data_IF_917650932126
#
_entry.id   IF_917650932126
#
_cell.length_a   1.000
_cell.length_b   1.000
_cell.length_c   1.000
_cell.angle_alpha   90.00
_cell.angle_beta   90.00
_cell.angle_gamma   90.00
#
_symmetry.space_group_name_H-M   'P 1'
#
loop_
_entity.id
_entity.type
_entity.pdbx_description
1 polymer ?
#
# COMPACT_ATOMS: atom_id res chain seq x y z
N UNK A 1 7.43 -25.34 -3.71
CA UNK A 1 7.41 -23.82 -3.51
C UNK A 1 5.80 -23.71 -3.43
N UNK A 2 5.59 -23.35 -2.09
CA UNK A 2 3.46 -23.66 -1.69
C UNK A 2 2.87 -22.61 -2.10
N UNK A 3 2.18 -23.28 -2.73
CA UNK A 3 1.00 -22.71 -3.85
C UNK A 3 0.04 -21.77 -2.65
N UNK A 4 0.67 -20.48 -2.04
CA UNK A 4 -0.22 -19.98 -0.98
C UNK A 4 -0.13 -18.51 -0.49
N UNK A 5 0.81 -17.64 -1.86
CA UNK A 5 1.14 -16.18 -1.63
C UNK A 5 -0.68 -15.42 -2.20
N UNK A 6 -1.66 -15.68 -1.30
CA UNK A 6 -2.57 -15.21 -2.29
C UNK A 6 -2.34 -13.51 -1.92
N UNK A 7 -2.21 -12.68 -3.06
CA UNK A 7 -2.34 -11.37 -3.12
C UNK A 7 -1.97 -10.51 -2.07
N UNK A 8 -2.55 -9.56 -1.45
CA UNK A 8 -1.74 -8.99 -0.06
C UNK A 8 -1.68 -9.25 0.91
N UNK A 9 -2.34 -10.79 0.74
CA UNK A 9 -2.40 -11.46 2.33
C UNK A 9 -1.20 -11.71 3.41
N UNK A 10 -0.36 -11.87 2.27
CA UNK A 10 1.31 -12.32 3.05
C UNK A 10 1.51 -10.82 3.69
N UNK A 11 1.40 -9.90 3.06
CA UNK A 11 1.45 -8.52 3.10
C UNK A 11 1.02 -8.14 4.98
N UNK A 12 -0.30 -8.19 4.58
CA UNK A 12 -1.31 -8.30 5.98
C UNK A 12 -1.13 -8.70 6.90
N UNK A 13 -0.91 -10.09 6.71
CA UNK A 13 -0.34 -11.18 7.88
C UNK A 13 0.34 -10.27 8.87
N UNK A 14 1.56 -9.62 8.28
CA UNK A 14 2.93 -9.07 9.17
C UNK A 14 2.52 -7.91 9.08
N UNK A 15 1.76 -7.52 8.64
CA UNK A 15 2.00 -5.44 8.17
C UNK A 15 0.11 -5.19 8.35
N UNK A 16 0.38 -3.31 9.03
CA UNK A 16 -1.40 -2.98 8.92
C UNK A 16 -1.48 -2.34 7.61
N UNK A 17 -2.39 -2.30 7.15
CA UNK A 17 -2.21 -1.37 6.00
C UNK A 17 -3.36 -0.24 5.83
N UNK A 18 -2.70 0.65 6.15
CA UNK A 18 -3.08 2.38 5.65
C UNK A 18 -3.14 3.12 4.58
N UNK A 19 -4.49 4.07 4.56
CA UNK A 19 -3.93 5.02 3.25
C UNK A 19 -3.24 6.16 3.74
N UNK A 20 -1.83 6.97 3.86
CA UNK A 20 -1.64 7.98 3.75
C UNK A 20 -1.02 8.75 2.95
N UNK A 21 -1.35 10.11 3.21
CA UNK A 21 -0.24 11.43 2.38
C UNK A 21 0.98 11.51 2.74
N UNK A 22 1.80 12.08 2.33
CA UNK A 22 3.05 12.11 2.86
C UNK A 22 3.58 13.22 3.01
N UNK A 23 4.00 14.00 3.81
CA UNK A 23 4.02 15.48 4.21
C UNK A 23 5.47 15.56 3.76
N UNK A 24 6.32 15.02 4.05
CA UNK A 24 7.89 15.31 4.07
C UNK A 24 8.68 14.30 4.28
N UNK A 25 10.34 14.26 3.91
CA UNK A 25 10.98 13.60 4.80
C UNK A 25 12.04 14.05 5.77
N UNK A 26 11.63 13.78 6.76
CA UNK A 26 12.44 14.20 7.96
C UNK A 26 14.02 14.67 7.98
N UNK A 27 14.17 13.23 7.38
CA UNK A 27 15.63 12.50 7.62
C UNK A 27 16.10 12.00 6.50
N UNK A 28 17.25 10.82 6.19
CA UNK A 28 17.19 10.18 5.49
C UNK A 28 16.92 8.93 5.95
N UNK A 29 15.56 8.48 5.19
CA UNK A 29 14.94 6.88 5.05
C UNK A 29 13.62 7.72 5.95
N UNK A 30 13.48 8.46 6.16
CA UNK A 30 12.23 8.90 7.38
C UNK A 30 11.48 9.62 6.27
N UNK A 31 10.27 9.07 6.68
CA UNK A 31 9.12 9.76 6.16
C UNK A 31 8.30 10.47 7.63
N UNK A 32 7.50 11.89 7.09
CA UNK A 32 6.12 12.33 7.86
C UNK A 32 4.95 12.19 7.50
N UNK A 33 3.98 11.66 7.72
CA UNK A 33 2.85 11.18 7.11
C UNK A 33 1.41 11.34 7.44
N UNK A 34 0.35 11.77 7.28
CA UNK A 34 -0.75 12.15 7.64
C UNK A 34 -1.83 10.81 7.11
N UNK A 35 -2.77 10.05 8.67
CA UNK A 35 -3.57 9.16 8.19
C UNK A 35 -4.44 9.26 7.70
N UNK A 36 -4.84 9.28 6.12
CA UNK A 36 -6.17 8.98 5.77
C UNK A 36 -7.34 7.92 6.53
N UNK A 37 -6.81 6.88 5.94
CA UNK A 37 -7.51 5.71 6.26
C UNK A 37 -6.40 4.58 7.51
N UNK A 38 -7.22 4.16 8.07
CA UNK A 38 -6.26 2.90 9.23
C UNK A 38 -7.63 1.23 8.34
N UNK A 39 -6.99 0.39 7.16
CA UNK A 39 -7.74 -0.87 6.74
C UNK A 39 -7.74 -2.05 8.00
N UNK A 40 -6.39 -2.12 8.13
CA UNK A 40 -6.01 -3.19 9.13
C UNK A 40 -5.69 -2.42 10.69
N UNK A 41 -5.53 -2.89 12.00
CA UNK A 41 -4.99 -2.47 13.14
C UNK A 41 -4.25 -3.65 14.26
N UNK A 42 -3.62 -4.44 13.34
CA UNK A 42 -3.00 -5.40 14.79
C UNK A 42 -1.56 -5.41 14.57
N UNK A 43 -1.21 -4.55 14.05
CA UNK A 43 0.58 -4.23 14.21
C UNK A 43 0.90 -3.35 14.52
N UNK A 44 0.90 -2.05 15.35
CA UNK A 44 1.67 -0.91 15.89
C UNK A 44 0.11 -0.07 15.24
N UNK A 45 -0.18 0.29 14.63
CA UNK A 45 -1.22 0.88 13.65
C UNK A 45 -2.66 1.07 14.96
N UNK A 46 -3.24 1.87 15.29
CA UNK A 46 -4.83 1.88 15.62
C UNK A 46 -5.45 2.74 15.09
N UNK A 47 -6.86 2.87 15.14
CA UNK A 47 -7.79 3.38 14.75
C UNK A 47 -7.66 4.96 15.25
N UNK A 48 -6.99 4.96 16.88
CA UNK A 48 -6.89 6.55 17.44
C UNK A 48 -5.96 7.11 16.57
N UNK A 49 -4.86 6.67 15.32
CA UNK A 49 -3.84 7.28 14.93
C UNK A 49 -4.68 7.84 13.38
N UNK A 50 -6.14 7.60 13.19
CA UNK A 50 -6.95 8.47 11.70
C UNK A 50 -6.66 9.70 11.78
N UNK A 51 -6.43 10.30 11.05
CA UNK A 51 -5.92 11.93 10.75
C UNK A 51 -5.10 12.58 11.75
N UNK A 52 -4.42 11.42 12.24
CA UNK A 52 -2.70 12.02 12.95
C UNK A 52 -1.65 11.61 11.88
N UNK A 53 -0.47 12.07 12.50
CA UNK A 53 0.27 12.63 11.49
C UNK A 53 1.59 11.63 12.46
N UNK A 54 2.18 10.79 11.60
CA UNK A 54 3.07 9.72 11.93
C UNK A 54 4.23 9.52 11.23
N UNK A 55 5.71 9.30 11.49
CA UNK A 55 6.35 8.77 11.16
C UNK A 55 6.92 7.43 10.87
N UNK A 56 7.32 7.03 10.18
CA UNK A 56 7.66 5.48 9.52
C UNK A 56 9.12 5.71 8.79
N UNK A 57 9.58 4.39 9.08
CA UNK A 57 10.80 4.32 7.69
C UNK A 57 10.81 3.58 6.61
N UNK A 58 10.51 4.64 5.38
CA UNK A 58 10.54 3.69 4.59
C UNK A 58 11.82 2.33 3.88
N UNK A 59 11.16 1.75 3.19
CA UNK A 59 11.94 0.90 2.37
C UNK A 59 13.09 1.15 1.75
N UNK A 60 14.39 0.57 1.53
CA UNK A 60 15.22 0.74 1.11
C UNK A 60 15.29 1.48 -0.46
N UNK A 61 15.51 2.32 -1.52
CA UNK A 61 15.47 2.23 -2.35
C UNK A 61 16.53 1.08 -3.55
N UNK A 62 17.00 0.41 -2.67
CA UNK A 62 18.13 -0.54 -3.64
C UNK A 62 17.00 -1.55 -3.93
N UNK A 63 17.56 -2.38 -4.91
CA UNK A 63 16.71 -3.05 -5.88
C UNK A 63 15.52 -2.71 -6.41
N UNK A 64 15.91 -1.63 -6.95
CA UNK A 64 14.35 -1.11 -7.93
C UNK A 64 13.45 -0.69 -7.09
N UNK A 65 13.48 -0.50 -5.86
CA UNK A 65 12.38 -0.07 -4.71
C UNK A 65 12.46 1.39 -5.13
N UNK A 66 10.97 2.03 -5.35
CA UNK A 66 10.89 3.51 -5.53
C UNK A 66 10.42 3.96 -3.91
N UNK A 67 11.16 4.64 -3.07
CA UNK A 67 10.56 5.70 -2.01
C UNK A 67 9.57 6.23 -2.54
N UNK A 68 8.56 6.71 -1.34
CA UNK A 68 7.29 7.75 -1.15
C UNK A 68 8.25 8.72 -1.49
N UNK A 69 7.56 10.03 -2.04
CA UNK A 69 7.88 11.58 -2.11
C UNK A 69 6.84 12.55 -1.07
N UNK A 70 7.72 13.50 -0.65
CA UNK A 70 6.29 14.30 0.13
C UNK A 70 5.27 14.90 -1.46
N UNK A 71 4.15 15.01 -0.81
CA UNK A 71 2.61 15.26 -1.53
C UNK A 71 2.67 13.75 -2.42
N UNK A 72 3.05 12.75 -2.12
CA UNK A 72 2.09 11.40 -2.39
C UNK A 72 1.22 10.62 -1.75
N UNK A 73 0.40 10.34 -2.56
CA UNK A 73 -0.58 9.56 -1.55
C UNK A 73 -0.49 8.02 -1.75
N UNK A 74 -0.84 7.51 -0.90
CA UNK A 74 -0.37 5.77 -1.08
C UNK A 74 -0.84 4.77 -0.18
N UNK A 75 -1.34 3.50 -0.44
CA UNK A 75 -1.63 2.99 0.10
C UNK A 75 0.05 1.99 0.87
N UNK A 76 -0.10 2.07 2.23
CA UNK A 76 1.10 1.62 3.19
C UNK A 76 0.85 0.50 3.91
N UNK A 77 2.49 -0.68 3.85
CA UNK A 77 1.74 -1.79 4.93
C UNK A 77 2.93 -1.35 5.87
N UNK A 78 2.67 -1.21 7.20
CA UNK A 78 3.04 -0.54 8.19
C UNK A 78 3.22 -1.65 9.28
N UNK A 79 4.59 -2.18 9.95
CA UNK A 79 4.81 -2.91 11.17
C UNK A 79 5.51 -1.71 12.23
N UNK A 80 5.06 -1.90 13.70
CA UNK A 80 5.92 -1.90 14.31
C UNK A 80 7.38 -2.71 15.02
N UNK A 81 8.63 -2.30 14.88
CA UNK A 81 9.07 -2.70 15.48
C UNK A 81 10.26 -1.90 16.39
N UNK A 82 10.68 -2.11 17.98
CA UNK A 82 10.98 -1.40 18.58
C UNK A 82 10.79 0.02 19.04
N UNK A 83 9.65 0.37 18.96
CA UNK A 83 8.96 1.91 19.34
C UNK A 83 8.67 2.61 17.61
N UNK A 84 9.40 2.14 17.07
CA UNK A 84 9.23 2.57 15.26
C UNK A 84 8.43 1.93 14.57
N UNK A 85 7.35 2.68 13.38
CA UNK A 85 7.01 2.30 12.91
C UNK A 85 7.75 2.16 11.18
N UNK A 86 8.02 1.01 9.83
CA UNK A 86 8.46 0.45 9.41
C UNK A 86 7.54 -0.12 8.07
N UNK A 87 8.11 0.66 7.21
CA UNK A 87 7.21 -0.41 6.05
C UNK A 87 7.87 -1.56 5.10
N UNK A 88 7.07 -2.41 5.14
CA UNK A 88 7.18 -3.63 4.57
C UNK A 88 8.35 -3.62 3.30
N UNK A 89 9.31 -4.16 2.96
CA UNK A 89 10.30 -4.57 2.22
C UNK A 89 9.56 -5.51 1.16
N UNK A 90 10.32 -4.70 -0.15
CA UNK A 90 9.78 -5.16 -1.19
C UNK A 90 8.13 -4.67 -1.70
N UNK A 91 8.27 -4.02 -2.73
CA UNK A 91 6.92 -2.96 -2.83
C UNK A 91 5.65 -3.10 -1.29
N UNK A 92 6.16 -1.80 -0.29
CA UNK A 92 6.02 -2.13 1.17
C UNK A 92 4.61 -1.34 0.74
N UNK A 93 4.19 -0.40 -0.51
CA UNK A 93 3.53 0.46 -0.34
C UNK A 93 3.43 0.44 -2.26
N UNK A 94 1.75 0.90 -2.63
CA UNK A 94 1.12 0.94 -3.82
C UNK A 94 0.83 2.52 -4.00
N UNK A 95 1.00 3.17 -5.09
CA UNK A 95 1.02 4.70 -5.22
C UNK A 95 -0.66 4.75 -5.16
N UNK A 96 -0.81 5.35 -4.36
CA UNK A 96 -2.86 6.05 -5.36
C UNK A 96 -2.43 7.48 -5.64
N UNK A 97 -3.00 7.87 -7.11
CA UNK A 97 -3.45 8.70 -8.20
C UNK A 97 -5.09 8.89 -8.70
N UNK A 98 -5.29 10.03 -9.01
CA UNK A 98 -6.07 10.21 -9.41
C UNK A 98 -5.98 9.94 -11.14
N UNK A 99 -6.36 9.16 -11.81
CA UNK A 99 -7.07 8.53 -13.35
C UNK A 99 -8.07 8.78 -13.63
N UNK A 100 -8.89 10.04 -14.28
CA UNK A 100 -9.52 10.34 -14.90
C UNK A 100 -10.69 10.26 -14.34
N UNK A 101 -10.84 10.76 -12.81
CA UNK A 101 -11.29 11.14 -11.71
C UNK A 101 -11.76 10.11 -11.04
N UNK A 102 -11.01 8.92 -11.09
CA UNK A 102 -11.31 8.09 -9.75
C UNK A 102 -9.77 7.72 -9.45
N UNK A 103 -9.95 7.15 -8.02
CA UNK A 103 -8.91 6.57 -7.04
C UNK A 103 -8.48 5.41 -7.85
N UNK A 104 -7.05 5.20 -8.11
CA UNK A 104 -6.38 3.75 -8.52
C UNK A 104 -5.19 3.86 -7.49
N UNK A 105 -4.78 3.14 -6.95
CA UNK A 105 -3.54 2.18 -6.11
C UNK A 105 -2.93 1.13 -7.72
N UNK A 106 -1.41 1.63 -7.67
CA UNK A 106 -0.75 1.23 -8.73
C UNK A 106 0.13 -0.03 -7.84
N UNK A 107 0.12 -0.85 -8.51
CA UNK A 107 0.66 -2.26 -8.34
C UNK A 107 1.65 -2.67 -9.33
N UNK A 108 2.98 -3.17 -8.72
CA UNK A 108 4.02 -3.48 -9.86
C UNK A 108 3.88 -4.82 -10.50
N UNK A 109 2.92 -5.07 -11.31
CA UNK A 109 2.94 -6.45 -11.88
C UNK A 109 1.53 -5.70 -12.91
N UNK A 110 2.11 -5.83 -14.58
CA UNK A 110 1.73 -5.34 -15.70
C UNK A 110 0.59 -6.99 -15.88
N UNK A 111 -0.43 -6.55 -16.12
CA UNK A 111 -1.29 -7.13 -16.48
C UNK A 111 -2.34 -8.48 -15.47
N UNK A 112 -1.77 -7.68 -14.13
CA UNK A 112 -2.42 -8.06 -12.91
C UNK A 112 -4.16 -8.82 -13.19
N UNK A 113 -5.10 -8.15 -13.88
CA UNK A 113 -6.62 -8.73 -13.99
C UNK A 113 -6.31 -10.76 -14.65
N UNK A 114 -5.24 -10.82 -15.76
CA UNK A 114 -5.05 -12.07 -15.78
C UNK A 114 -4.19 -13.00 -14.92
N UNK A 115 -3.72 -12.97 -13.65
CA UNK A 115 -3.35 -13.30 -12.82
C UNK A 115 -4.33 -14.60 -12.05
N UNK A 116 -4.13 -15.37 -11.91
CA UNK A 116 -5.29 -16.42 -10.67
C UNK A 116 -4.99 -16.40 -9.54
N UNK A 117 -4.01 -15.77 -8.77
CA UNK A 117 -3.64 -14.70 -7.35
C UNK A 117 -4.54 -13.64 -7.45
N UNK A 118 -5.24 -12.86 -8.07
CA UNK A 118 -6.05 -12.01 -8.03
C UNK A 118 -7.48 -11.90 -7.76
N UNK A 119 -7.64 -11.62 -6.71
CA UNK A 119 -9.31 -12.27 -6.25
C UNK A 119 -10.51 -11.60 -6.92
N UNK A 120 -11.37 -12.46 -7.47
CA UNK A 120 -12.02 -12.37 -8.42
C UNK A 120 -13.09 -11.02 -8.54
N UNK A 121 -13.20 -10.34 -7.19
CA UNK A 121 -13.62 -8.90 -6.72
C UNK A 121 -13.14 -7.78 -7.29
N UNK A 122 -11.41 -7.76 -7.27
CA UNK A 122 -10.82 -7.15 -7.75
C UNK A 122 -10.64 -6.83 -9.21
N UNK A 123 -10.64 -8.40 -9.84
CA UNK A 123 -10.18 -8.51 -11.34
C UNK A 123 -11.29 -7.57 -11.88
N UNK A 124 -12.49 -7.49 -12.16
CA UNK A 124 -13.13 -6.77 -12.62
C UNK A 124 -13.19 -4.78 -12.96
N UNK A 125 -12.00 -4.64 -11.61
CA UNK A 125 -11.55 -2.82 -11.45
C UNK A 125 -10.16 -2.96 -11.47
N UNK A 126 -9.51 -4.00 -12.00
CA UNK A 126 -7.81 -3.78 -11.98
C UNK A 126 -7.98 -3.85 -13.76
N UNK A 127 -7.32 -2.75 -14.20
CA UNK A 127 -7.18 -2.34 -15.49
C UNK A 127 -5.48 -2.17 -15.58
N UNK A 128 -4.62 -1.93 -16.68
CA UNK A 128 -3.77 -1.13 -17.35
C UNK A 128 -3.35 0.15 -16.68
N UNK A 129 -2.14 0.67 -16.08
CA UNK A 129 -2.33 1.71 -15.58
C UNK A 129 -1.23 2.75 -16.53
N UNK A 130 -2.02 3.82 -17.10
CA UNK A 130 -2.08 4.26 -18.37
C UNK A 130 -0.54 5.54 -18.08
N UNK A 131 -0.30 5.45 -17.11
CA UNK A 131 0.88 6.13 -16.37
C UNK A 131 2.30 5.60 -16.48
N UNK A 132 2.23 3.79 -16.14
CA UNK A 132 3.07 3.01 -16.10
C UNK A 132 2.63 1.50 -16.31
N UNK A 133 3.42 1.43 -17.94
CA UNK A 133 3.13 0.56 -18.59
C UNK A 133 3.80 -0.81 -17.67
N UNK A 134 4.37 -0.91 -16.61
CA UNK A 134 4.98 -1.76 -16.42
C UNK A 134 4.27 -2.19 -14.76
N UNK A 135 2.83 -1.00 -14.44
CA UNK A 135 1.89 -1.36 -13.08
C UNK A 135 0.41 -1.98 -14.00
N UNK A 136 -0.19 -2.45 -13.00
CA UNK A 136 -1.98 -2.48 -12.66
C UNK A 136 -2.02 -1.02 -12.34
N UNK A 137 -3.54 -0.50 -12.35
CA UNK A 137 -4.22 0.21 -11.54
C UNK A 137 -5.72 -0.88 -10.89
N UNK A 138 -5.50 -0.66 -9.97
CA UNK A 138 -6.91 -1.02 -8.92
C UNK A 138 -7.56 -0.81 -8.75
N UNK A 139 -8.70 0.11 -8.90
CA UNK A 139 -9.59 0.86 -8.11
C UNK A 139 -9.89 0.75 -6.87
N UNK A 140 -9.18 1.85 -6.00
CA UNK A 140 -8.74 2.10 -4.68
C UNK A 140 -10.01 1.88 -3.48
N UNK A 141 -11.49 2.04 -4.07
CA UNK A 141 -12.84 1.34 -3.24
C UNK A 141 -13.00 0.04 -3.06
N UNK A 142 -12.77 -0.42 -4.14
CA UNK A 142 -12.81 -1.88 -4.20
C UNK A 142 -11.40 -2.97 -3.49
N UNK A 143 -10.65 -2.17 -3.46
CA UNK A 143 -9.11 -2.48 -3.14
C UNK A 143 -9.07 -2.34 -1.36
N UNK A 144 -9.41 -1.28 -1.08
CA UNK A 144 -9.79 -0.78 0.42
C UNK A 144 -11.26 -1.94 0.81
N UNK A 145 -12.29 -2.17 0.68
CA UNK A 145 -13.23 -3.25 0.86
C UNK A 145 -12.59 -4.97 1.02
N UNK A 146 -11.54 -4.99 0.40
CA UNK A 146 -10.90 -6.08 0.29
C UNK A 146 -10.23 -6.34 1.03
N UNK A 147 -9.19 -5.16 1.30
CA UNK A 147 -8.36 -5.37 2.14
C UNK A 147 -9.18 -4.94 3.88
N UNK A 148 -10.31 -4.66 4.01
CA UNK A 148 -10.80 -4.70 5.04
C UNK A 148 -11.64 -5.96 5.57
N UNK A 149 -12.47 -6.64 4.61
CA UNK A 149 -13.07 -7.45 4.82
C UNK A 149 -12.44 -9.11 4.57
N UNK A 150 -11.58 -9.40 3.98
CA UNK A 150 -10.81 -10.42 3.57
C UNK A 150 -9.31 -10.43 4.11
N UNK A 151 -8.77 -9.40 4.24
CA UNK A 151 -7.17 -9.05 4.90
C UNK A 151 -7.43 -8.65 6.58
N UNK A 152 -8.67 -7.75 7.28
CA UNK A 152 -9.19 -7.57 8.38
C UNK A 152 -9.00 -8.18 9.45
#
# INVERSE_FOLDING_TARGET
>A
MSNNEKFLAAKAAVNDAVLLHVLEETKPQQLRARILAVYTSRKGITQKMLDREIEFVHASSAWGNKPLRPGQTALVFLSEISGRLYEDSWNGHLLVEDIEGEQYASYRFPQLWLSDNLPASLRAHTREDPRRPQCSAIRLPELAEYIEKELG
#
